data_IF_638990526109
#
_entry.id   IF_638990526109
#
_cell.length_a   1.000
_cell.length_b   1.000
_cell.length_c   1.000
_cell.angle_alpha   90.00
_cell.angle_beta   90.00
_cell.angle_gamma   90.00
#
_symmetry.space_group_name_H-M   'P 1'
#
loop_
_entity.id
_entity.type
_entity.pdbx_description
1 polymer ?
#
# COMPACT_ATOMS: atom_id res chain seq x y z
N UNK A 1 -18.87 -1.38 -13.79
CA UNK A 1 -18.74 -0.26 -12.43
C UNK A 1 -18.38 0.94 -12.91
N UNK A 2 -18.37 2.27 -12.14
CA UNK A 2 -17.54 3.16 -12.21
C UNK A 2 -16.74 3.52 -11.30
N UNK A 3 -15.78 3.70 -11.31
CA UNK A 3 -14.42 3.60 -10.30
C UNK A 3 -14.06 5.35 -9.48
N UNK A 4 -14.06 5.92 -8.58
CA UNK A 4 -13.33 6.93 -8.01
C UNK A 4 -12.14 6.33 -7.54
N UNK A 5 -11.21 6.71 -7.66
CA UNK A 5 -9.81 6.15 -7.28
C UNK A 5 -8.82 7.53 -6.85
N UNK A 6 -8.17 7.65 -5.42
CA UNK A 6 -7.94 8.75 -5.17
C UNK A 6 -6.31 7.92 -5.22
N UNK A 7 -5.42 8.85 -5.18
CA UNK A 7 -3.68 8.69 -5.53
C UNK A 7 -3.38 7.58 -6.41
N UNK A 8 -4.53 7.78 -7.40
CA UNK A 8 -4.74 6.91 -8.79
C UNK A 8 -3.74 7.31 -9.95
N UNK A 9 -2.51 8.04 -9.91
CA UNK A 9 -1.31 8.60 -10.44
C UNK A 9 -0.01 7.62 -9.88
N UNK A 10 -0.53 7.14 -8.54
CA UNK A 10 1.30 6.21 -8.19
C UNK A 10 1.04 5.15 -8.55
N UNK A 11 2.15 4.40 -7.95
CA UNK A 11 2.30 3.22 -8.65
C UNK A 11 1.29 1.64 -8.43
N UNK A 12 0.12 1.79 -7.32
CA UNK A 12 -0.93 1.02 -7.00
C UNK A 12 -1.88 1.48 -8.07
N UNK A 13 -2.36 2.69 -7.91
CA UNK A 13 -3.29 3.27 -8.52
C UNK A 13 -3.35 3.38 -10.46
N UNK A 14 -2.48 3.53 -10.69
CA UNK A 14 -1.86 3.19 -12.18
C UNK A 14 -2.19 2.09 -12.42
N UNK A 15 -1.90 0.68 -11.99
CA UNK A 15 -1.88 -0.27 -12.18
C UNK A 15 -3.43 -0.99 -11.83
N UNK A 16 -4.04 -0.59 -11.13
CA UNK A 16 -5.73 -0.56 -10.50
C UNK A 16 -6.17 -0.44 -11.57
N UNK A 17 -6.06 1.44 -12.35
CA UNK A 17 -6.83 2.03 -13.60
C UNK A 17 -6.75 1.26 -14.73
N UNK A 18 -5.55 0.83 -14.82
CA UNK A 18 -5.40 -0.26 -16.06
C UNK A 18 -6.32 -1.58 -16.15
N UNK A 19 -6.26 -2.06 -15.06
CA UNK A 19 -6.69 -3.32 -14.86
C UNK A 19 -8.70 -3.11 -14.75
N UNK A 20 -8.71 -1.93 -14.35
CA UNK A 20 -10.37 -1.78 -14.08
C UNK A 20 -10.61 -1.39 -15.52
N UNK A 21 -9.90 -0.98 -16.05
CA UNK A 21 -9.89 -0.60 -17.75
C UNK A 21 -10.33 -1.28 -18.47
N UNK A 22 -9.14 -2.55 -18.73
CA UNK A 22 -8.84 -3.60 -19.23
C UNK A 22 -9.84 -4.62 -18.96
N UNK A 23 -11.02 -4.69 -17.74
CA UNK A 23 -12.41 -5.31 -17.14
C UNK A 23 -13.32 -5.06 -17.48
N UNK A 24 -13.30 -3.36 -18.91
CA UNK A 24 -14.46 -2.70 -19.11
C UNK A 24 -15.14 -1.64 -18.42
N UNK A 25 -14.50 -1.38 -17.07
CA UNK A 25 -15.40 -0.63 -16.05
C UNK A 25 -14.79 1.29 -16.41
N UNK A 26 -15.61 1.77 -16.35
CA UNK A 26 -15.17 3.08 -15.89
C UNK A 26 -14.09 3.60 -14.78
N UNK A 27 -12.82 4.68 -15.20
CA UNK A 27 -12.41 5.18 -13.82
C UNK A 27 -12.01 6.45 -13.62
N UNK A 28 -12.89 6.92 -12.82
CA UNK A 28 -12.21 8.56 -12.69
C UNK A 28 -11.33 8.62 -11.38
N UNK A 29 -10.33 9.41 -11.82
CA UNK A 29 -9.10 9.62 -10.84
C UNK A 29 -9.10 11.02 -10.20
N UNK A 30 -8.81 11.00 -9.21
CA UNK A 30 -8.64 12.49 -8.34
C UNK A 30 -7.11 12.94 -8.25
N UNK A 31 -6.68 13.86 -8.76
CA UNK A 31 -5.28 14.71 -9.02
C UNK A 31 -4.59 15.83 -8.60
N UNK A 32 -3.88 16.13 -8.65
CA UNK A 32 -3.40 17.36 -7.64
C UNK A 32 -3.25 18.03 -9.33
N UNK A 33 -3.01 17.87 -10.67
CA UNK A 33 -3.33 18.64 -11.79
C UNK A 33 -3.72 17.61 -13.07
N UNK A 34 -4.75 18.54 -13.64
CA UNK A 34 -5.13 17.83 -14.95
C UNK A 34 -3.73 16.88 -15.92
N UNK A 35 -4.40 15.85 -16.38
CA UNK A 35 -3.68 14.90 -17.61
C UNK A 35 -4.13 15.03 -18.67
N UNK A 36 -4.62 15.10 -19.73
CA UNK A 36 -4.45 14.74 -20.84
C UNK A 36 -4.97 13.38 -21.07
N UNK A 37 -6.09 13.13 -21.68
CA UNK A 37 -6.75 12.13 -21.85
C UNK A 37 -7.13 11.47 -23.58
N UNK A 38 -6.25 9.96 -23.67
CA UNK A 38 -7.12 9.58 -24.69
C UNK A 38 -7.91 8.69 -24.91
N UNK A 39 -8.09 8.25 -23.53
CA UNK A 39 -9.55 6.96 -23.42
C UNK A 39 -10.35 7.44 -22.83
N UNK A 40 -11.61 6.79 -23.36
CA UNK A 40 -13.05 7.42 -23.02
C UNK A 40 -13.82 7.10 -21.54
N UNK A 41 -13.20 5.84 -20.99
CA UNK A 41 -13.34 5.51 -19.95
C UNK A 41 -12.68 6.04 -18.67
N UNK A 42 -11.24 7.10 -18.76
CA UNK A 42 -10.75 7.57 -18.00
C UNK A 42 -10.77 8.97 -17.75
N UNK A 43 -11.31 9.29 -16.76
CA UNK A 43 -11.29 11.12 -16.12
C UNK A 43 -10.63 11.32 -15.23
N UNK A 44 -9.78 12.51 -15.17
CA UNK A 44 -8.87 13.07 -14.06
C UNK A 44 -10.07 14.22 -13.59
N UNK A 45 -9.98 14.89 -12.32
CA UNK A 45 -10.62 15.54 -11.66
C UNK A 45 -9.71 16.27 -10.78
N UNK A 46 -9.66 17.38 -10.47
CA UNK A 46 -8.80 17.79 -9.33
C UNK A 46 -9.05 17.54 -8.19
N UNK A 47 -8.30 18.14 -7.13
CA UNK A 47 -8.75 18.20 -6.00
C UNK A 47 -7.69 18.33 -5.27
N UNK A 48 -7.74 19.35 -4.23
CA UNK A 48 -6.65 19.60 -3.08
C UNK A 48 -6.71 19.15 -1.74
N UNK A 49 -6.25 18.09 -0.91
CA UNK A 49 -6.49 17.33 0.02
C UNK A 49 -6.49 18.54 1.06
N UNK A 50 -5.30 19.18 1.19
CA UNK A 50 -4.86 20.05 2.52
C UNK A 50 -5.62 21.60 2.33
N UNK A 51 -6.47 21.93 1.26
CA UNK A 51 -7.63 22.87 1.01
C UNK A 51 -8.86 22.05 1.26
N UNK A 52 -8.71 21.04 1.35
CA UNK A 52 -10.55 20.18 1.62
C UNK A 52 -11.36 20.85 0.23
N UNK A 53 -10.83 20.80 -1.03
CA UNK A 53 -11.41 21.41 -2.01
C UNK A 53 -11.42 20.20 -3.18
N UNK A 54 -12.71 20.06 -3.88
CA UNK A 54 -12.56 18.64 -4.74
C UNK A 54 -13.37 18.95 -6.23
N UNK A 55 -13.37 18.56 -7.04
CA UNK A 55 -14.41 18.83 -8.26
C UNK A 55 -15.52 17.73 -8.05
N UNK A 56 -16.71 18.16 -7.48
CA UNK A 56 -17.49 17.60 -7.56
C UNK A 56 -18.30 16.99 -8.58
N UNK A 57 -17.83 16.86 -9.90
CA UNK A 57 -18.12 15.93 -10.49
C UNK A 57 -17.67 14.65 -10.72
N UNK A 58 -15.96 14.75 -10.25
CA UNK A 58 -15.70 13.13 -9.50
C UNK A 58 -16.66 11.99 -9.54
N UNK A 59 -17.78 12.04 -8.56
CA UNK A 59 -18.61 11.82 -7.93
C UNK A 59 -19.66 10.92 -8.78
N UNK A 60 -19.95 12.14 -9.92
CA UNK A 60 -21.10 11.36 -10.61
C UNK A 60 -21.36 10.23 -11.33
N UNK A 61 -21.87 9.40 -10.64
CA UNK A 61 -22.50 7.82 -11.21
C UNK A 61 -21.37 6.98 -10.92
N UNK A 62 -20.02 7.25 -9.70
CA UNK A 62 -19.16 6.40 -9.25
C UNK A 62 -20.21 5.41 -7.93
N UNK A 63 -19.79 3.99 -8.49
CA UNK A 63 -20.13 2.89 -7.46
C UNK A 63 -19.32 2.50 -6.26
N UNK A 64 -18.25 2.82 -6.81
CA UNK A 64 -17.19 1.99 -5.30
C UNK A 64 -15.74 3.27 -5.32
N UNK A 65 -15.62 3.79 -4.08
CA UNK A 65 -14.31 4.43 -4.64
C UNK A 65 -13.26 3.49 -3.79
N UNK A 66 -12.00 3.51 -4.56
CA UNK A 66 -10.92 3.28 -3.96
C UNK A 66 -9.88 4.10 -3.26
N UNK A 67 -9.52 4.40 -2.18
CA UNK A 67 -8.46 5.29 -1.54
C UNK A 67 -7.52 4.43 -1.57
N UNK A 68 -6.36 5.53 -2.38
CA UNK A 68 -4.75 4.63 -2.28
C UNK A 68 -4.29 6.08 -1.83
N UNK A 69 -4.79 7.58 -1.50
CA UNK A 69 -3.94 8.72 -1.76
C UNK A 69 -3.12 8.47 0.06
N UNK A 70 -2.15 8.94 -0.28
CA UNK A 70 -1.16 9.06 0.67
C UNK A 70 0.21 9.60 0.13
N UNK A 71 0.78 10.12 0.74
CA UNK A 71 2.61 11.26 0.92
C UNK A 71 3.38 9.51 0.81
N UNK A 72 4.21 9.65 0.55
CA UNK A 72 5.27 8.07 0.29
C UNK A 72 5.94 8.04 1.48
N UNK A 73 5.95 7.00 2.39
CA UNK A 73 6.66 6.93 3.74
C UNK A 73 8.14 6.62 2.97
N UNK A 74 8.70 6.95 2.47
CA UNK A 74 10.24 6.41 1.61
C UNK A 74 10.90 7.82 1.53
N UNK A 75 10.63 8.92 2.39
CA UNK A 75 11.57 10.62 2.57
C UNK A 75 11.96 10.30 3.91
N UNK A 76 12.98 11.07 4.03
CA UNK A 76 13.42 11.42 5.37
C UNK A 76 12.24 12.01 6.59
N UNK A 77 12.48 10.93 7.67
CA UNK A 77 11.35 10.87 8.77
C UNK A 77 11.41 12.58 9.71
N UNK A 78 11.91 13.64 8.92
CA UNK A 78 11.56 14.79 9.93
C UNK A 78 10.15 15.62 10.17
N UNK A 79 10.11 16.08 11.84
CA UNK A 79 8.83 16.34 11.99
C UNK A 79 8.07 16.95 10.84
N UNK A 80 8.21 17.74 10.41
CA UNK A 80 7.25 17.92 8.65
C UNK A 80 6.83 16.88 8.29
N UNK A 81 7.90 15.84 7.64
CA UNK A 81 7.41 14.91 7.13
C UNK A 81 6.55 13.67 7.09
N UNK A 82 6.80 13.34 8.98
CA UNK A 82 6.21 12.88 9.74
C UNK A 82 4.67 13.26 9.62
N UNK A 83 4.64 14.35 9.89
CA UNK A 83 2.99 15.10 9.63
C UNK A 83 2.47 15.39 8.13
N UNK A 84 3.54 15.13 7.27
CA UNK A 84 2.53 15.05 5.92
C UNK A 84 2.43 14.04 5.40
N UNK A 85 2.93 12.69 6.51
CA UNK A 85 2.77 11.30 5.73
C UNK A 85 1.34 11.20 6.62
N UNK A 86 0.89 11.37 7.80
CA UNK A 86 -0.10 11.12 8.55
C UNK A 86 -1.27 12.47 8.02
N UNK A 87 -0.87 13.14 7.47
CA UNK A 87 -2.19 14.05 7.28
C UNK A 87 -3.01 13.93 5.92
N UNK A 88 -1.98 13.44 5.29
CA UNK A 88 -1.97 13.13 3.77
C UNK A 88 -3.16 12.14 3.54
N UNK A 89 -3.15 11.17 4.38
CA UNK A 89 -3.92 10.01 4.56
C UNK A 89 -5.56 10.81 4.88
N UNK A 90 -5.20 11.23 6.05
CA UNK A 90 -7.06 11.93 7.13
C UNK A 90 -7.24 12.34 5.96
N UNK A 91 -6.53 13.78 5.74
CA UNK A 91 -7.34 14.78 4.56
C UNK A 91 -7.67 14.23 3.73
N UNK A 92 -7.03 13.22 3.05
CA UNK A 92 -7.65 12.25 2.17
C UNK A 92 -9.05 11.86 2.01
N UNK A 93 -9.11 11.34 2.84
CA UNK A 93 -10.69 10.62 3.98
C UNK A 93 -11.62 11.48 3.37
N UNK A 94 -11.26 12.93 4.64
CA UNK A 94 -12.01 14.15 5.17
C UNK A 94 -12.70 14.52 3.73
N UNK A 95 -11.97 14.67 3.03
CA UNK A 95 -12.22 15.95 1.46
C UNK A 95 -13.33 14.67 1.00
N UNK A 96 -13.09 13.16 0.84
CA UNK A 96 -14.22 12.66 0.11
C UNK A 96 -15.19 12.62 0.78
N UNK A 97 -15.02 12.31 2.11
CA UNK A 97 -16.59 12.04 3.14
C UNK A 97 -17.17 13.80 3.34
N UNK A 98 -16.65 14.50 3.09
CA UNK A 98 -17.02 16.04 2.98
C UNK A 98 -17.85 16.22 1.28
N UNK A 99 -17.15 15.59 0.66
CA UNK A 99 -17.77 15.86 -0.98
C UNK A 99 -19.80 14.84 -0.53
N UNK A 100 -19.38 13.59 -0.47
CA UNK A 100 -20.47 12.34 0.00
C UNK A 100 -21.36 13.01 0.50
N UNK A 101 -21.26 13.58 1.93
CA UNK A 101 -22.38 14.78 2.44
C UNK A 101 -23.21 15.70 1.71
N UNK A 102 -22.23 16.48 0.84
CA UNK A 102 -22.62 17.48 0.63
C UNK A 102 -23.14 17.41 -1.05
N UNK A 103 -23.11 16.34 -1.88
CA UNK A 103 -23.71 15.92 -2.90
C UNK A 103 -24.55 14.45 -3.37
N UNK A 104 -25.36 14.84 -3.41
CA UNK A 104 -26.26 13.38 -3.95
C UNK A 104 -25.05 12.65 -4.78
N UNK A 105 -25.20 11.37 -4.10
CA UNK A 105 -24.72 10.27 -4.71
C UNK A 105 -24.98 8.82 -4.60
N UNK A 106 -24.44 7.87 -6.06
CA UNK A 106 -24.86 6.56 -5.50
C UNK A 106 -23.63 5.03 -4.91
N UNK A 107 -22.73 6.19 -4.40
CA UNK A 107 -21.47 5.32 -3.74
C UNK A 107 -21.89 4.40 -2.81
N UNK A 108 -21.87 3.06 -3.11
CA UNK A 108 -22.37 2.01 -1.97
C UNK A 108 -21.00 1.16 -1.29
N UNK A 109 -19.40 1.98 -1.42
CA UNK A 109 -18.60 0.86 -0.95
C UNK A 109 -17.32 1.75 -1.24
N UNK A 110 -16.57 1.89 -0.04
CA UNK A 110 -15.26 2.10 -0.16
C UNK A 110 -13.92 0.95 0.27
N UNK A 111 -12.93 1.29 -0.67
CA UNK A 111 -12.31 0.16 -0.83
C UNK A 111 -10.95 1.23 -0.56
N UNK A 112 -10.22 1.56 1.00
CA UNK A 112 -9.12 2.15 1.42
C UNK A 112 -8.10 0.69 1.66
N UNK A 113 -7.10 1.55 1.33
CA UNK A 113 -5.71 0.90 1.82
C UNK A 113 -5.44 1.38 2.69
N UNK A 114 -4.75 0.52 3.72
CA UNK A 114 -3.85 0.10 4.67
C UNK A 114 -2.55 -0.43 4.46
N UNK A 115 -2.19 -0.44 5.86
CA UNK A 115 -0.28 -1.17 5.68
C UNK A 115 -0.28 -2.27 6.83
N UNK A 116 0.73 -3.23 6.68
CA UNK A 116 1.04 -4.38 7.46
C UNK A 116 1.88 -3.74 8.98
N UNK A 117 1.75 -1.98 8.57
CA UNK A 117 3.06 -1.37 9.76
C UNK A 117 1.88 -1.47 11.05
N UNK A 118 0.74 -1.74 10.88
CA UNK A 118 -0.11 -1.61 12.70
C UNK A 118 0.15 -2.92 12.87
N UNK A 119 0.85 -3.69 12.77
CA UNK A 119 1.23 -4.99 13.53
C UNK A 119 2.41 -4.81 14.01
N UNK A 120 3.16 -5.09 15.53
CA UNK A 120 4.19 -4.67 16.05
C UNK A 120 4.97 -5.74 15.38
N UNK A 121 6.47 -5.37 15.71
CA UNK A 121 7.59 -6.07 15.02
C UNK A 121 7.36 -7.78 16.41
N UNK A 122 7.75 -8.61 15.64
CA UNK A 122 7.85 -9.93 16.78
C UNK A 122 8.46 -10.97 15.63
N UNK A 123 9.49 -12.28 16.25
CA UNK A 123 9.93 -13.11 15.54
C UNK A 123 9.38 -14.04 14.77
N UNK A 124 8.52 -14.16 15.94
CA UNK A 124 7.60 -15.60 15.34
C UNK A 124 6.09 -15.72 15.63
N UNK A 125 5.64 -14.79 15.97
CA UNK A 125 3.94 -14.69 15.91
C UNK A 125 3.24 -14.32 14.61
N UNK A 126 2.33 -14.63 14.25
CA UNK A 126 1.40 -14.89 12.71
C UNK A 126 0.39 -13.79 13.20
N UNK A 127 0.39 -12.71 12.50
CA UNK A 127 -0.85 -11.57 12.63
C UNK A 127 -1.96 -11.98 11.66
N UNK A 128 -3.19 -11.63 12.08
CA UNK A 128 -4.23 -12.28 11.16
C UNK A 128 -5.03 -10.83 11.13
N UNK A 129 -6.59 -10.48 10.73
CA UNK A 129 -7.08 -9.40 10.88
C UNK A 129 -7.81 -9.18 12.27
N UNK A 130 -8.19 -9.91 13.33
CA UNK A 130 -8.85 -9.76 14.06
C UNK A 130 -7.36 -9.40 15.45
N UNK A 131 -6.29 -9.88 14.98
CA UNK A 131 -5.26 -9.52 15.69
C UNK A 131 -5.69 -8.41 16.66
N UNK A 132 -5.41 -7.61 17.89
CA UNK A 132 -5.81 -6.14 18.61
C UNK A 132 -4.51 -5.76 19.10
N UNK A 133 -3.37 -6.30 18.83
CA UNK A 133 -2.25 -5.70 19.02
C UNK A 133 -1.88 -4.85 18.18
N UNK A 134 -1.28 -3.24 18.55
CA UNK A 134 -1.13 -2.21 17.78
C UNK A 134 0.36 -2.15 18.04
N UNK A 135 1.14 -1.75 17.00
CA UNK A 135 2.66 -1.00 16.70
C UNK A 135 2.78 0.36 17.52
N UNK A 136 3.55 0.23 18.32
CA UNK A 136 3.68 1.81 18.83
C UNK A 136 4.72 2.83 18.15
N UNK A 137 4.91 1.98 17.07
CA UNK A 137 6.05 2.77 16.06
C UNK A 137 5.40 4.18 15.45
N UNK A 138 6.27 5.01 14.57
CA UNK A 138 5.35 5.57 14.17
C UNK A 138 4.64 5.30 13.02
N UNK A 139 4.73 4.49 12.31
CA UNK A 139 3.88 4.10 11.06
C UNK A 139 2.83 3.00 11.83
N UNK A 140 2.87 2.82 13.17
CA UNK A 140 2.21 1.54 13.40
C UNK A 140 0.83 2.65 13.89
N UNK A 141 1.22 4.07 14.77
CA UNK A 141 0.20 4.97 15.10
C UNK A 141 -0.54 5.28 13.70
N UNK A 142 0.70 5.87 12.62
CA UNK A 142 -0.30 6.30 11.35
C UNK A 142 -1.39 5.96 10.89
N UNK A 143 -0.76 4.29 11.11
CA UNK A 143 -2.19 2.84 10.31
C UNK A 143 -3.21 2.92 11.14
N UNK A 144 -2.76 3.44 12.19
CA UNK A 144 -3.86 3.26 13.48
C UNK A 144 -5.14 4.34 13.19
N UNK A 145 -4.60 5.57 13.09
CA UNK A 145 -5.45 7.06 12.76
C UNK A 145 -5.72 6.79 11.52
N UNK A 146 -5.35 6.15 10.57
CA UNK A 146 -6.04 5.94 9.01
C UNK A 146 -6.87 5.09 8.97
N UNK A 147 -6.78 3.83 9.70
CA UNK A 147 -7.85 2.59 9.84
C UNK A 147 -8.94 3.44 10.48
N UNK A 148 -8.77 4.23 11.88
CA UNK A 148 -9.77 4.73 12.34
C UNK A 148 -10.98 6.22 11.59
N UNK A 149 -9.68 6.94 10.87
CA UNK A 149 -10.52 7.80 9.92
C UNK A 149 -11.57 7.35 8.96
N UNK A 150 -10.95 6.26 8.47
CA UNK A 150 -11.83 5.37 7.16
C UNK A 150 -13.11 4.55 7.84
N UNK A 151 -13.36 4.95 9.44
CA UNK A 151 -14.88 4.27 10.16
C UNK A 151 -15.36 5.07 9.38
N UNK A 152 -15.30 6.68 9.29
CA UNK A 152 -16.41 7.57 9.58
C UNK A 152 -17.57 7.34 8.40
N UNK A 153 -17.10 6.44 7.45
CA UNK A 153 -17.58 6.49 6.21
C UNK A 153 -18.78 5.28 6.40
N UNK A 154 -18.78 4.17 7.83
CA UNK A 154 -20.20 3.52 8.42
C UNK A 154 -21.00 4.71 8.81
N UNK A 155 -20.93 5.67 9.14
CA UNK A 155 -22.13 6.36 10.30
C UNK A 155 -22.98 6.42 8.96
N UNK A 156 -22.22 6.95 7.84
CA UNK A 156 -23.37 7.17 6.33
C UNK A 156 -23.58 5.93 5.41
N UNK A 157 -23.39 4.95 6.19
CA UNK A 157 -24.11 3.65 5.55
C UNK A 157 -23.38 3.29 4.09
N UNK A 158 -22.07 3.54 4.17
CA UNK A 158 -21.36 2.96 3.12
C UNK A 158 -20.70 2.01 3.97
N UNK A 159 -20.55 0.60 2.59
CA UNK A 159 -19.78 -0.13 3.34
C UNK A 159 -18.76 0.34 3.05
N UNK A 160 -17.65 -0.26 3.95
CA UNK A 160 -16.44 -0.21 4.43
C UNK A 160 -15.37 -1.35 4.41
N UNK A 161 -14.38 -1.31 3.14
CA UNK A 161 -13.28 -2.42 3.27
C UNK A 161 -12.07 -1.94 3.58
N UNK A 162 -11.29 -2.71 4.24
CA UNK A 162 -9.69 -2.24 4.39
C UNK A 162 -8.84 -3.43 4.18
N UNK A 163 -7.40 -2.74 3.38
CA UNK A 163 -6.70 -3.51 2.61
C UNK A 163 -5.82 -3.33 3.49
N UNK A 164 -4.68 -4.23 4.21
CA UNK A 164 -3.48 -3.78 4.87
C UNK A 164 -2.31 -4.68 4.09
N UNK A 165 -1.86 -3.58 3.52
CA UNK A 165 -0.96 -4.07 2.44
C UNK A 165 0.43 -4.04 2.57
N UNK A 166 1.02 -5.40 2.61
CA UNK A 166 2.35 -5.63 2.70
C UNK A 166 3.37 -4.83 1.86
N UNK A 167 4.51 -5.37 2.05
CA UNK A 167 5.78 -4.98 1.18
C UNK A 167 5.06 -5.27 -0.49
N UNK A 168 5.13 -4.16 -1.38
CA UNK A 168 5.13 -4.44 -2.67
C UNK A 168 5.63 -4.47 -3.60
N UNK A 169 5.76 -5.95 -4.18
CA UNK A 169 6.50 -6.21 -5.57
C UNK A 169 6.48 -5.67 -6.73
N UNK A 170 6.75 -4.85 -7.46
CA UNK A 170 7.12 -4.15 -8.72
C UNK A 170 8.22 -3.76 -9.28
N UNK A 171 8.36 -3.52 -10.24
CA UNK A 171 9.62 -3.30 -11.14
C UNK A 171 10.00 -1.65 -11.22
N UNK A 172 7.90 -1.63 -11.61
CA UNK A 172 8.26 -0.05 -11.66
C UNK A 172 8.05 1.13 -10.47
N UNK A 173 8.31 0.47 -9.09
CA UNK A 173 8.52 1.74 -8.05
C UNK A 173 8.56 0.74 -6.81
N UNK A 174 8.18 1.61 -6.14
CA UNK A 174 8.41 1.24 -4.32
C UNK A 174 9.65 0.45 -4.13
N UNK A 175 9.64 0.15 -2.90
CA UNK A 175 10.86 -0.76 -2.26
C UNK A 175 11.98 -1.63 -3.34
N UNK A 176 10.69 -2.07 -3.76
CA UNK A 176 11.43 -3.47 -4.59
C UNK A 176 12.19 -3.05 -6.17
N UNK A 177 11.96 -2.09 -6.40
CA UNK A 177 12.33 -1.33 -8.02
C UNK A 177 14.03 -0.48 -7.03
N UNK A 178 14.06 -0.24 -5.83
CA UNK A 178 14.74 0.41 -5.56
C UNK A 178 16.51 -1.15 -5.39
N UNK A 179 15.63 -1.62 -4.61
CA UNK A 179 16.29 -3.14 -4.55
C UNK A 179 17.30 -3.67 -5.77
N UNK A 180 16.28 -3.40 -6.69
CA UNK A 180 16.70 -4.08 -8.66
C UNK A 180 18.01 -2.93 -8.54
N UNK A 181 17.30 -1.76 -8.33
CA UNK A 181 18.94 -0.74 -8.81
C UNK A 181 20.04 -0.56 -7.97
N UNK A 182 20.23 -1.44 -6.73
CA UNK A 182 20.89 -1.50 -6.55
C UNK A 182 21.80 -2.77 -6.92
N UNK A 183 21.14 -3.44 -6.53
CA UNK A 183 21.66 -5.05 -7.53
C UNK A 183 22.20 -4.74 -8.87
N UNK A 184 21.51 -3.66 -9.49
CA UNK A 184 21.89 -3.61 -10.90
C UNK A 184 23.46 -3.25 -11.05
N UNK A 185 23.82 -2.48 -9.86
CA UNK A 185 25.02 -2.10 -9.43
C UNK A 185 26.32 -3.19 -8.91
N UNK A 186 25.60 -4.06 -8.57
CA UNK A 186 26.49 -5.34 -8.36
C UNK A 186 26.55 -4.82 -6.72
N UNK A 187 25.75 -4.36 -6.08
CA UNK A 187 25.31 -4.58 -4.23
C UNK A 187 24.25 -4.84 -4.16
N UNK A 188 24.50 -5.57 -3.26
CA UNK A 188 23.25 -6.72 -2.48
C UNK A 188 23.42 -6.16 -1.49
N UNK A 189 22.36 -5.41 -0.30
CA UNK A 189 23.07 -5.20 0.81
C UNK A 189 21.48 -5.94 1.97
N UNK A 190 22.61 -6.82 2.55
CA UNK A 190 21.97 -7.51 3.75
C UNK A 190 22.22 -6.81 4.77
N UNK A 191 21.26 -6.36 5.38
CA UNK A 191 21.40 -5.77 7.05
C UNK A 191 21.14 -6.60 7.72
N UNK A 192 22.18 -7.06 8.65
CA UNK A 192 22.32 -7.48 9.84
C UNK A 192 22.05 -9.19 9.23
N UNK A 193 21.73 -9.70 9.81
CA UNK A 193 21.53 -11.51 9.54
C UNK A 193 20.64 -11.60 8.01
N UNK A 194 19.91 -10.66 7.70
CA UNK A 194 18.84 -10.88 6.82
C UNK A 194 17.62 -11.98 6.85
N UNK A 195 17.44 -12.28 8.14
CA UNK A 195 16.34 -12.95 8.67
C UNK A 195 15.32 -12.74 8.91
N UNK A 196 15.08 -11.07 8.84
CA UNK A 196 13.96 -10.24 9.34
C UNK A 196 12.22 -10.82 7.98
N UNK A 197 11.74 -11.50 8.22
CA UNK A 197 10.28 -11.79 7.98
C UNK A 197 9.93 -11.16 7.34
N UNK A 198 9.77 -10.89 5.88
CA UNK A 198 8.66 -10.22 5.22
C UNK A 198 7.39 -10.44 4.26
N UNK A 199 6.56 -9.77 4.93
CA UNK A 199 4.79 -10.05 4.62
C UNK A 199 4.79 -9.42 3.21
N UNK A 200 5.26 -9.96 2.28
CA UNK A 200 5.34 -9.28 0.62
C UNK A 200 3.96 -9.39 -0.15
N UNK A 201 3.73 -8.95 -0.90
CA UNK A 201 2.48 -9.10 -2.75
C UNK A 201 3.07 -8.48 -3.53
N UNK A 202 2.69 -9.19 -4.53
CA UNK A 202 2.64 -9.18 -6.19
C UNK A 202 1.52 -7.94 -6.56
N UNK A 203 2.30 -6.63 -7.30
CA UNK A 203 1.40 -5.75 -7.66
C UNK A 203 0.03 -5.89 -8.46
N UNK A 204 0.31 -7.11 -9.37
CA UNK A 204 -0.66 -7.89 -9.57
C UNK A 204 -1.60 -8.31 -9.29
N UNK A 205 -1.73 -9.09 -7.79
CA UNK A 205 -2.72 -9.73 -6.78
C UNK A 205 -2.91 -8.86 -6.32
N UNK A 206 -2.25 -7.36 -5.72
CA UNK A 206 -2.46 -6.53 -5.33
C UNK A 206 -4.07 -5.62 -5.33
N UNK A 207 -3.70 -5.59 -6.95
CA UNK A 207 -4.54 -4.61 -7.52
C UNK A 207 -5.61 -5.54 -7.88
N UNK A 208 -5.55 -6.82 -8.31
CA UNK A 208 -6.59 -8.07 -8.54
C UNK A 208 -7.41 -8.41 -6.75
N UNK A 209 -6.92 -8.40 -5.70
CA UNK A 209 -7.77 -8.53 -4.53
C UNK A 209 -8.31 -6.86 -4.07
N UNK A 210 -8.00 -5.69 -5.03
CA UNK A 210 -8.90 -4.33 -4.94
C UNK A 210 -10.35 -4.74 -5.40
N UNK A 211 -9.85 -5.41 -6.71
CA UNK A 211 -10.84 -5.30 -8.04
C UNK A 211 -11.54 -6.91 -7.06
N UNK A 212 -11.25 -7.81 -6.50
CA UNK A 212 -12.01 -8.85 -6.15
C UNK A 212 -12.86 -8.61 -4.98
N UNK A 213 -12.33 -7.32 -4.26
CA UNK A 213 -13.40 -6.58 -2.97
C UNK A 213 -14.86 -6.27 -3.49
N UNK A 214 -14.21 -5.52 -4.73
CA UNK A 214 -15.44 -4.61 -4.87
C UNK A 214 -16.27 -4.88 -5.75
N UNK A 215 -16.31 -6.22 -6.58
CA UNK A 215 -16.92 -6.61 -6.76
C UNK A 215 -17.97 -7.88 -6.08
N UNK A 216 -17.25 -8.02 -5.78
CA UNK A 216 -17.70 -9.83 -4.68
C UNK A 216 -18.46 -8.50 -3.37
N UNK A 217 -18.61 -7.55 -3.31
CA UNK A 217 -19.10 -7.26 -1.72
C UNK A 217 -18.32 -7.86 -0.90
N UNK A 218 -17.06 -7.46 -0.62
CA UNK A 218 -16.27 -8.41 0.65
C UNK A 218 -16.48 -6.91 1.88
N UNK A 219 -16.65 -6.81 3.12
CA UNK A 219 -16.62 -5.66 3.94
C UNK A 219 -15.46 -6.24 5.06
N UNK A 220 -14.85 -5.17 5.69
CA UNK A 220 -13.88 -5.56 6.67
C UNK A 220 -12.92 -5.23 6.35
N UNK A 221 -11.68 -5.80 7.71
CA UNK A 221 -10.51 -5.89 7.37
C UNK A 221 -9.72 -6.98 6.66
N UNK A 222 -8.93 -6.81 5.46
CA UNK A 222 -8.62 -8.12 4.88
C UNK A 222 -6.80 -7.23 4.99
N UNK A 223 -6.19 -8.74 5.30
CA UNK A 223 -4.73 -8.41 4.87
C UNK A 223 -3.91 -8.78 3.39
N UNK A 224 -3.56 -7.85 2.38
CA UNK A 224 -3.05 -8.00 1.63
C UNK A 224 -1.74 -8.33 1.22
N UNK A 225 -1.51 -9.91 1.40
CA UNK A 225 -0.67 -10.08 1.47
C UNK A 225 -0.13 -11.68 0.73
N UNK A 226 1.05 -12.00 0.37
CA UNK A 226 1.08 -13.20 -0.28
C UNK A 226 1.08 -14.65 0.35
N UNK A 227 1.02 -15.62 0.48
CA UNK A 227 0.67 -16.48 1.31
C UNK A 227 1.59 -17.13 1.66
N UNK A 228 2.89 -16.80 1.25
CA UNK A 228 3.90 -17.35 1.53
C UNK A 228 5.07 -16.10 1.91
N UNK A 229 5.43 -15.86 3.57
CA UNK A 229 6.06 -14.55 3.78
C UNK A 229 7.74 -15.43 4.35
N UNK A 230 8.70 -14.58 3.31
CA UNK A 230 10.17 -14.62 2.98
C UNK A 230 10.86 -13.77 4.18
N UNK A 231 12.27 -14.58 4.39
CA UNK A 231 13.07 -13.49 4.67
C UNK A 231 13.93 -12.41 4.06
N UNK A 232 14.10 -11.73 4.66
CA UNK A 232 14.99 -10.52 3.44
C UNK A 232 16.02 -11.14 2.78
N UNK A 233 16.74 -11.79 3.17
CA UNK A 233 17.77 -12.63 2.56
C UNK A 233 17.17 -13.60 1.58
N UNK A 234 16.52 -13.98 1.78
CA UNK A 234 15.51 -14.90 0.18
C UNK A 234 15.14 -14.19 -0.47
N UNK A 235 14.16 -12.83 -0.36
CA UNK A 235 13.81 -12.16 -0.82
C UNK A 235 15.02 -11.33 -1.99
N UNK A 236 16.13 -11.16 -1.42
CA UNK A 236 17.51 -10.76 -2.09
C UNK A 236 18.24 -11.49 -3.28
N UNK A 237 18.25 -13.07 -2.14
CA UNK A 237 18.76 -13.94 -3.15
C UNK A 237 18.06 -14.24 -4.35
N UNK A 238 16.21 -14.17 -4.41
CA UNK A 238 15.41 -14.21 -5.32
C UNK A 238 16.16 -13.06 -6.36
N UNK A 239 15.56 -11.70 -5.81
CA UNK A 239 16.51 -10.47 -7.13
C UNK A 239 17.53 -11.08 -7.90
N UNK A 240 18.83 -11.15 -6.78
CA UNK A 240 20.20 -11.50 -7.70
C UNK A 240 19.79 -12.76 -8.56
N UNK A 241 19.22 -14.08 -8.38
CA UNK A 241 19.43 -15.13 -9.06
C UNK A 241 18.66 -14.77 -10.58
N UNK A 242 17.72 -13.85 -10.49
CA UNK A 242 16.76 -13.75 -11.69
C UNK A 242 17.44 -12.29 -12.25
N UNK A 243 18.22 -11.78 -12.28
CA UNK A 243 18.92 -10.82 -12.86
C UNK A 243 20.22 -10.69 -13.32
N UNK A 244 21.20 -12.12 -12.94
CA UNK A 244 21.92 -12.49 -13.51
C UNK A 244 23.21 -11.76 -13.51
N UNK A 245 23.47 -11.21 -12.12
CA UNK A 245 24.93 -10.48 -11.70
C UNK A 245 25.50 -10.90 -10.73
N UNK A 246 26.74 -10.99 -10.82
CA UNK A 246 27.75 -11.51 -9.74
C UNK A 246 27.54 -10.32 -8.51
N UNK A 247 26.98 -11.62 -7.53
CA UNK A 247 26.66 -10.79 -6.03
C UNK A 247 27.92 -10.39 -5.33
N UNK A 248 27.77 -9.54 -5.18
CA UNK A 248 28.90 -8.73 -3.79
C UNK A 248 28.13 -9.23 -2.39
N UNK A 249 27.63 -9.94 -1.97
CA UNK A 249 26.59 -9.80 -0.51
C UNK A 249 27.53 -9.13 0.15
N UNK A 250 27.21 -8.12 0.66
CA UNK A 250 27.92 -6.94 1.38
C UNK A 250 27.12 -7.21 3.09
N UNK A 251 27.58 -7.92 3.88
CA UNK A 251 26.52 -8.40 5.07
C UNK A 251 26.95 -6.87 6.32
N UNK A 252 26.60 -5.52 6.28
CA UNK A 252 26.73 -4.48 7.29
C UNK A 252 25.94 -5.01 8.58
N UNK A 253 26.97 -5.16 9.26
CA UNK A 253 26.39 -5.25 10.72
C UNK A 253 25.44 -4.31 11.10
N UNK A 254 24.35 -4.00 11.40
CA UNK A 254 23.32 -3.61 12.31
C UNK A 254 24.05 -2.26 12.97
N UNK A 255 24.99 -2.04 13.89
CA UNK A 255 25.99 -0.82 14.67
C UNK A 255 26.09 0.01 13.34
N UNK A 256 26.73 -0.55 11.88
CA UNK A 256 27.59 0.10 11.00
C UNK A 256 26.31 1.26 10.07
N UNK A 257 25.05 1.08 10.50
CA UNK A 257 24.45 1.47 9.88
C UNK A 257 23.55 2.36 10.73
N UNK A 258 23.35 1.71 11.86
CA UNK A 258 22.69 3.09 12.67
C UNK A 258 22.65 4.36 13.25
N UNK A 259 24.37 4.32 13.19
CA UNK A 259 24.81 5.54 13.52
C UNK A 259 25.06 6.83 12.61
N UNK A 260 25.06 6.36 11.09
CA UNK A 260 24.72 7.29 10.39
C UNK A 260 23.39 7.39 10.20
N UNK A 261 22.40 6.55 10.12
CA UNK A 261 21.18 6.56 9.91
C UNK A 261 20.37 7.10 11.18
N UNK A 262 20.91 7.26 12.60
CA UNK A 262 20.61 8.46 13.48
C UNK A 262 20.77 9.54 13.09
N UNK A 263 22.04 10.01 13.37
CA UNK A 263 22.43 11.26 12.52
C UNK A 263 21.30 12.10 11.42
N UNK A 264 21.19 11.12 10.57
CA UNK A 264 20.40 11.14 9.19
C UNK A 264 18.58 11.23 9.57
N UNK A 265 18.29 10.65 11.07
CA UNK A 265 17.31 10.14 11.45
C UNK A 265 16.32 9.59 10.61
N UNK A 266 17.09 8.74 10.39
CA UNK A 266 16.42 7.23 9.31
C UNK A 266 16.43 5.98 10.28
N UNK A 267 17.17 5.77 11.84
CA UNK A 267 16.60 4.64 12.73
C UNK A 267 15.47 4.28 12.72
N UNK A 268 14.50 5.23 13.25
CA UNK A 268 12.96 5.28 13.07
C UNK A 268 12.47 4.44 11.46
N UNK A 269 12.98 4.51 10.62
CA UNK A 269 12.50 4.37 9.21
C UNK A 269 13.01 2.61 9.08
N UNK A 270 13.96 2.63 9.64
CA UNK A 270 14.93 1.12 9.49
C UNK A 270 14.31 -0.15 10.11
N UNK A 271 14.11 0.75 11.64
CA UNK A 271 13.51 -0.38 12.22
C UNK A 271 11.47 -0.80 11.92
N UNK A 272 11.22 0.14 11.55
CA UNK A 272 9.87 -0.40 10.99
C UNK A 272 9.55 -0.23 9.42
N UNK A 273 10.46 -0.46 8.92
CA UNK A 273 9.86 -0.52 7.47
C UNK A 273 10.72 -2.09 7.20
N UNK A 274 12.37 -1.89 7.54
CA UNK A 274 13.26 -2.91 6.99
C UNK A 274 13.71 -4.12 7.68
N UNK A 275 13.88 -3.01 9.16
CA UNK A 275 14.30 -4.72 10.30
C UNK A 275 13.01 -5.29 11.09
N UNK A 276 11.81 -4.82 10.59
CA UNK A 276 11.01 -5.40 11.06
C UNK A 276 10.46 -6.51 10.82
N UNK A 277 10.07 -7.62 11.69
CA UNK A 277 9.97 -8.85 11.06
C UNK A 277 8.11 -8.94 11.61
N UNK A 278 7.52 -8.97 10.68
CA UNK A 278 5.78 -9.07 10.59
C UNK A 278 5.54 -10.41 9.54
N UNK A 279 5.80 -11.26 10.08
CA UNK A 279 4.76 -12.57 9.32
C UNK A 279 2.93 -12.29 9.78
N UNK A 280 2.49 -12.00 8.52
CA UNK A 280 1.11 -11.37 8.17
C UNK A 280 0.14 -13.31 7.48
N UNK A 281 -1.14 -13.46 7.61
CA UNK A 281 -1.60 -14.39 7.53
C UNK A 281 -2.45 -13.54 6.12
N UNK A 282 -2.69 -14.37 5.06
CA UNK A 282 -3.53 -14.01 3.82
C UNK A 282 -4.81 -15.34 3.81
N UNK A 283 -4.49 -16.05 4.99
CA UNK A 283 -5.60 -17.03 5.19
C UNK A 283 -7.09 -16.07 4.79
N UNK A 284 -7.71 -14.98 5.47
CA UNK A 284 -8.56 -14.80 5.36
C UNK A 284 -9.69 -14.76 3.99
N UNK A 285 -8.59 -13.85 2.94
CA UNK A 285 -8.95 -13.71 1.47
C UNK A 285 -8.64 -14.93 0.64
N UNK A 286 -7.96 -15.78 0.91
CA UNK A 286 -7.62 -17.32 0.20
C UNK A 286 -9.35 -17.74 0.66
N UNK A 287 -9.90 -18.02 2.11
CA UNK A 287 -11.36 -18.36 2.58
C UNK A 287 -12.60 -17.69 2.10
N UNK A 288 -12.06 -16.64 1.34
CA UNK A 288 -13.34 -16.02 0.41
C UNK A 288 -13.21 -16.04 -1.04
N UNK A 289 -11.83 -17.27 -1.55
CA UNK A 289 -12.25 -17.68 -2.87
C UNK A 289 -11.08 -16.95 -3.46
N UNK A 290 -10.28 -16.02 -3.24
CA UNK A 290 -9.06 -15.42 -3.93
C UNK A 290 -8.29 -16.23 -4.32
N UNK A 291 -7.38 -16.30 -5.35
CA UNK A 291 -6.70 -17.16 -5.72
C UNK A 291 -5.50 -16.25 -6.47
N UNK A 292 -4.68 -16.43 -5.38
CA UNK A 292 -2.63 -16.16 -6.04
C UNK A 292 -2.47 -16.12 -7.39
N UNK A 293 -1.83 -15.10 -7.85
CA UNK A 293 -1.15 -15.39 -9.01
C UNK A 293 0.30 -15.70 -8.97
N UNK A 294 0.55 -15.25 -7.86
CA UNK A 294 2.55 -15.12 -7.24
C UNK A 294 2.32 -15.40 -5.63
N UNK A 295 1.88 -16.69 -5.34
CA UNK A 295 2.11 -17.28 -4.08
C UNK A 295 3.46 -17.24 -3.58
N UNK A 296 4.30 -17.52 -4.16
CA UNK A 296 5.49 -17.57 -3.66
C UNK A 296 6.35 -16.85 -4.35
N UNK A 297 8.13 -16.48 -3.82
CA UNK A 297 8.76 -15.71 -5.05
C UNK A 297 9.22 -16.68 -6.16
N UNK A 298 9.17 -17.95 -6.15
CA UNK A 298 9.50 -18.55 -7.31
C UNK A 298 9.13 -18.60 -8.88
N UNK A 299 7.72 -18.00 -8.35
CA UNK A 299 6.40 -17.71 -9.42
C UNK A 299 7.05 -16.07 -10.09
N UNK A 300 8.27 -15.20 -9.54
CA UNK A 300 8.36 -13.80 -9.99
C UNK A 300 9.67 -14.38 -10.95
N UNK A 301 9.12 -14.39 -11.85
CA UNK A 301 10.29 -14.36 -13.51
C UNK A 301 10.09 -13.26 -14.38
#
# INVERSE_FOLDING_TARGET
>A
MKFLITGGTGLIGNRLSKLLIDNGHSVNILTRKIKNQDNSRLKYFVWNTSKKTIDNKCIDGVDVIVNLAGSSVFSFWTKSNKKMILNSRLDALSTIYGLMQKKKNKVKRIVSASAIGIYPNHKSKVYYENSNEISETFLGNVVYEWEKKAKIFRDIKIDLSIIRIGLVLSKKGGMFEKLLQLNNLGISSIIDSGNQCQSWIHIDDLVNIFLFISVNNINGLVNGVAPNPVSFKELQSNISSNYKKPFLSLSFPKSFLTIPLSLLGLSDFYNDVIGSNKRVSSKKIQDLGYKFIYPSLDKLK
#
